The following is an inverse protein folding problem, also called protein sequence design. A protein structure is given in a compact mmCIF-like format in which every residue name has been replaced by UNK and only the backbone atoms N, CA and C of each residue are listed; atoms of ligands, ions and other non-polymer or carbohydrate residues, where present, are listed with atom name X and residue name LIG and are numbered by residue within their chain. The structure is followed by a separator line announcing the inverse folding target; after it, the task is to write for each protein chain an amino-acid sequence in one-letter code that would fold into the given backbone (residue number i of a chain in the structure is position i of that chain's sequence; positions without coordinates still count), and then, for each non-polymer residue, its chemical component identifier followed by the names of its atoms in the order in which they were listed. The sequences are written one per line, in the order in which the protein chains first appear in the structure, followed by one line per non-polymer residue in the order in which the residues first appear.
data_IF_610782756738
#
_entry.id   IF_610782756738
#
_cell.length_a   1.000
_cell.length_b   1.000
_cell.length_c   1.000
_cell.angle_alpha   90.00
_cell.angle_beta   90.00
_cell.angle_gamma   90.00
#
_symmetry.space_group_name_H-M   'P 1'
#
loop_
_entity.id
_entity.type
_entity.pdbx_description
1 polymer ?
#
# COMPACT_ATOMS: atom_id res chain seq x y z
N UNK A 1 -24.94 -16.99 -14.23
CA UNK A 1 -25.14 -16.28 -13.61
C UNK A 1 -24.50 -15.09 -13.27
N UNK A 2 -24.47 -13.91 -14.49
CA UNK A 2 -23.40 -12.87 -13.53
C UNK A 2 -22.99 -12.62 -12.17
N UNK A 3 -22.06 -13.07 -11.67
CA UNK A 3 -21.47 -12.65 -10.10
C UNK A 3 -20.94 -11.09 -11.24
N UNK A 4 -21.80 -10.67 -11.27
CA UNK A 4 -21.42 -9.01 -10.79
C UNK A 4 -20.91 -8.58 -9.58
N UNK A 5 -19.08 -8.34 -10.14
CA UNK A 5 -18.34 -7.79 -9.01
C UNK A 5 -19.08 -6.64 -8.78
N UNK A 6 -19.60 -6.95 -7.21
CA UNK A 6 -20.25 -5.95 -6.49
C UNK A 6 -19.02 -4.73 -6.28
N UNK A 7 -19.40 -3.41 -6.88
CA UNK A 7 -18.30 -2.38 -6.66
C UNK A 7 -18.78 -2.01 -5.31
N UNK A 8 -18.49 -1.38 -4.33
CA UNK A 8 -18.44 -0.35 -2.95
C UNK A 8 -17.99 0.39 -3.29
N UNK A 9 -18.26 1.49 -2.71
CA UNK A 9 -18.12 2.68 -2.57
C UNK A 9 -16.75 2.78 -1.20
N UNK A 10 -15.86 3.31 -1.00
CA UNK A 10 -14.85 3.29 -0.16
C UNK A 10 -14.36 4.41 0.00
N UNK A 11 -13.70 5.17 1.00
CA UNK A 11 -13.15 6.48 1.88
C UNK A 11 -11.92 5.64 2.08
N UNK A 12 -10.67 6.44 1.21
CA UNK A 12 -9.52 6.02 1.20
C UNK A 12 -8.36 7.36 2.06
N UNK A 13 -7.31 7.32 2.75
CA UNK A 13 -7.00 8.36 3.08
C UNK A 13 -5.37 8.39 2.91
N UNK A 14 -4.74 9.68 2.28
CA UNK A 14 -3.26 9.12 1.92
C UNK A 14 -2.92 10.95 1.99
N UNK A 15 -1.82 10.96 2.65
CA UNK A 15 -1.15 12.35 2.58
C UNK A 15 -2.15 13.58 3.12
N UNK A 16 -3.07 12.79 4.23
CA UNK A 16 -4.36 13.81 4.80
C UNK A 16 -5.27 14.16 3.73
N UNK A 17 -5.21 13.78 2.82
CA UNK A 17 -6.42 13.83 1.73
C UNK A 17 -7.67 12.52 1.90
N UNK A 18 -8.76 12.47 1.62
CA UNK A 18 -9.73 11.15 1.58
C UNK A 18 -10.01 11.28 0.62
N UNK A 19 -9.63 10.60 -0.41
CA UNK A 19 -10.64 10.02 -1.66
C UNK A 19 -11.11 8.82 -1.91
N UNK A 20 -12.78 9.09 -2.22
CA UNK A 20 -13.94 8.29 -2.55
C UNK A 20 -13.56 7.80 -3.58
N UNK A 21 -13.36 6.43 -3.75
CA UNK A 21 -13.40 5.60 -4.73
C UNK A 21 -14.40 4.25 -4.72
N UNK A 22 -14.95 3.67 -6.03
CA UNK A 22 -15.15 1.94 -5.89
C UNK A 22 -14.24 1.37 -6.16
N UNK A 23 -14.15 -0.24 -5.28
CA UNK A 23 -13.55 -1.23 -5.16
C UNK A 23 -13.84 -2.42 -5.11
N UNK A 24 -13.87 -3.71 -5.66
CA UNK A 24 -14.66 -4.70 -5.99
C UNK A 24 -14.87 -4.96 -3.99
N UNK A 25 -15.80 -5.84 -4.07
CA UNK A 25 -15.79 -6.27 -2.22
C UNK A 25 -14.70 -6.91 -2.06
N UNK A 26 -14.58 -7.87 -2.78
CA UNK A 26 -13.11 -8.80 -2.65
C UNK A 26 -11.79 -8.46 -2.63
N UNK A 27 -11.61 -7.09 -3.08
CA UNK A 27 -10.30 -6.19 -2.99
C UNK A 27 -10.49 -5.14 -1.73
N UNK A 28 -11.75 -4.93 -0.93
CA UNK A 28 -11.51 -3.62 -0.04
C UNK A 28 -10.05 -4.22 0.77
N UNK A 29 -10.28 -5.53 1.32
CA UNK A 29 -9.23 -5.26 2.63
C UNK A 29 -7.67 -4.96 1.99
N UNK A 30 -7.30 -5.67 0.55
CA UNK A 30 -5.98 -5.62 -0.11
C UNK A 30 -5.76 -4.37 -0.51
N UNK A 31 -6.76 -3.58 -0.94
CA UNK A 31 -6.77 -1.78 -1.25
C UNK A 31 -6.87 -1.04 -0.12
N UNK A 32 -7.26 -1.46 1.37
CA UNK A 32 -6.82 -0.76 1.90
C UNK A 32 -5.43 -0.70 2.86
N UNK A 33 -4.85 -1.96 2.58
CA UNK A 33 -3.17 -2.23 3.32
C UNK A 33 -2.62 -1.80 2.22
N UNK A 34 -3.02 -1.37 0.86
CA UNK A 34 -1.63 -0.85 -0.44
C UNK A 34 -2.18 0.83 0.31
N UNK A 35 -3.12 1.11 0.23
CA UNK A 35 -3.04 2.53 0.89
C UNK A 35 -2.45 2.69 1.76
N UNK A 36 -2.66 2.34 3.38
CA UNK A 36 -1.48 1.57 4.36
C UNK A 36 -0.11 2.21 3.67
N UNK A 37 0.42 0.80 3.43
CA UNK A 37 1.79 0.77 3.15
C UNK A 37 2.20 2.67 1.95
N UNK A 38 1.46 3.07 1.48
CA UNK A 38 1.67 3.93 0.62
C UNK A 38 1.58 5.31 1.35
N UNK A 39 0.64 5.39 2.22
CA UNK A 39 0.57 6.19 3.04
C UNK A 39 2.09 6.58 4.12
N UNK A 40 2.33 5.36 4.49
CA UNK A 40 3.68 5.09 5.50
C UNK A 40 4.70 5.61 4.93
N UNK A 41 4.87 5.24 3.39
CA UNK A 41 5.77 5.71 2.44
C UNK A 41 6.01 6.75 2.21
N UNK A 42 4.94 7.56 1.71
CA UNK A 42 4.40 9.42 1.97
C UNK A 42 5.40 9.93 3.27
N UNK A 43 4.82 9.45 4.33
CA UNK A 43 5.68 10.31 6.03
C UNK A 43 6.82 9.56 6.03
N UNK A 44 7.38 8.75 5.31
CA UNK A 44 9.16 8.51 4.89
C UNK A 44 9.98 9.52 4.71
N UNK A 45 8.98 9.48 3.32
CA UNK A 45 9.44 10.78 2.77
C UNK A 45 9.86 12.05 2.87
N UNK A 46 8.27 12.40 3.82
CA UNK A 46 8.25 13.64 4.27
C UNK A 46 9.11 13.76 5.25
N UNK A 47 9.65 12.70 6.38
CA UNK A 47 10.23 13.03 7.53
C UNK A 47 12.16 13.20 6.64
N UNK A 48 12.12 12.49 5.12
CA UNK A 48 13.60 12.25 4.97
C UNK A 48 13.98 14.11 4.04
N UNK A 49 12.76 14.86 3.27
CA UNK A 49 13.50 15.87 2.52
C UNK A 49 11.87 16.98 2.92
N UNK A 50 12.65 17.46 4.15
CA UNK A 50 11.92 19.08 4.30
C UNK A 50 11.35 19.64 3.27
N UNK A 51 10.02 20.30 3.85
CA UNK A 51 9.70 21.97 2.82
C UNK A 51 9.39 21.43 0.87
N UNK A 52 9.18 20.45 0.86
CA UNK A 52 7.83 20.46 -0.02
C UNK A 52 6.59 20.26 0.25
N UNK A 53 5.92 20.21 -0.77
CA UNK A 53 4.44 19.68 -0.84
C UNK A 53 3.61 18.20 -0.73
N UNK A 54 2.70 18.59 -0.25
CA UNK A 54 2.21 16.31 -0.32
C UNK A 54 1.91 15.97 -1.57
N UNK A 55 2.07 16.98 -2.68
CA UNK A 55 1.49 16.63 -3.93
C UNK A 55 3.05 15.85 -4.43
N UNK A 56 4.21 16.47 -3.87
CA UNK A 56 5.51 16.20 -4.47
C UNK A 56 6.00 14.83 -3.79
N UNK A 57 5.46 15.00 -2.20
CA UNK A 57 5.74 13.05 -2.05
C UNK A 57 4.78 12.02 -2.43
N UNK A 58 3.65 12.38 -3.47
CA UNK A 58 2.72 11.28 -4.07
C UNK A 58 3.62 11.07 -4.96
N UNK A 59 4.37 12.16 -5.74
CA UNK A 59 5.05 11.87 -7.02
C UNK A 59 6.49 11.16 -6.57
N UNK A 60 6.93 11.42 -5.84
CA UNK A 60 8.23 10.71 -5.48
C UNK A 60 7.43 9.04 -5.08
N UNK A 61 6.82 9.08 -4.19
CA UNK A 61 6.74 7.95 -3.92
C UNK A 61 5.97 7.09 -5.38
N UNK A 62 5.27 7.83 -6.10
CA UNK A 62 5.02 6.81 -7.71
C UNK A 62 5.99 6.43 -8.32
N UNK A 63 6.95 7.24 -8.44
CA UNK A 63 8.08 7.45 -9.57
C UNK A 63 8.98 5.95 -8.90
N UNK A 64 8.88 5.99 -7.37
CA UNK A 64 9.48 4.89 -6.62
C UNK A 64 8.52 3.40 -7.08
N UNK A 65 7.83 3.60 -6.85
CA UNK A 65 7.00 1.86 -7.13
C UNK A 65 6.92 1.77 -8.59
N UNK A 66 7.04 3.05 -9.58
CA UNK A 66 7.25 2.63 -11.23
C UNK A 66 8.33 1.99 -11.09
N UNK A 67 9.48 2.43 -10.32
CA UNK A 67 10.70 2.36 -11.12
C UNK A 67 10.87 0.73 -10.38
N UNK A 68 10.54 0.62 -8.82
CA UNK A 68 10.68 -0.77 -8.69
C UNK A 68 9.85 -1.68 -9.08
N UNK A 69 8.52 -1.65 -10.16
CA UNK A 69 8.26 -2.33 -10.95
C UNK A 69 8.94 -2.67 -12.45
N UNK A 70 10.25 -1.73 -12.81
CA UNK A 70 10.68 -1.96 -14.39
C UNK A 70 12.08 -2.21 -13.70
N UNK A 71 12.63 -2.46 -12.56
CA UNK A 71 13.94 -2.58 -11.96
C UNK A 71 13.67 -4.19 -11.20
N UNK A 72 12.73 -4.38 -10.87
CA UNK A 72 12.50 -5.72 -10.19
C UNK A 72 11.41 -6.35 -10.54
N UNK A 73 12.06 -6.96 -11.93
CA UNK A 73 11.49 -8.54 -12.26
C UNK A 73 10.69 -9.62 -11.42
N UNK A 74 11.32 -9.46 -10.49
CA UNK A 74 12.24 -10.48 -9.28
C UNK A 74 11.91 -10.22 -7.78
N UNK A 75 11.54 -9.18 -7.40
CA UNK A 75 11.16 -8.55 -6.20
C UNK A 75 9.71 -9.18 -6.24
N UNK A 76 9.08 -9.74 -4.70
CA UNK A 76 7.84 -10.09 -4.57
C UNK A 76 7.33 -8.46 -4.50
N UNK A 77 5.43 -8.86 -4.78
CA UNK A 77 4.69 -7.10 -4.57
C UNK A 77 4.87 -6.89 -3.33
N UNK A 78 4.95 -5.81 -2.93
CA UNK A 78 5.51 -4.99 -1.77
C UNK A 78 4.01 -5.65 -0.52
N UNK A 79 2.42 -6.25 -0.96
CA UNK A 79 2.07 -6.80 -0.39
C UNK A 79 2.01 -8.28 0.11
N UNK A 80 2.49 -8.65 -0.74
CA UNK A 80 3.04 -9.91 -0.86
C UNK A 80 3.93 -10.03 0.37
N UNK A 81 5.04 -9.67 0.22
CA UNK A 81 6.26 -8.97 1.23
C UNK A 81 5.96 -9.04 2.30
N UNK A 82 5.14 -7.66 2.83
CA UNK A 82 4.11 -7.68 4.20
C UNK A 82 3.45 -8.98 4.48
N UNK A 83 2.84 -9.40 3.88
CA UNK A 83 1.82 -10.70 4.37
C UNK A 83 3.08 -11.68 4.99
N UNK A 84 4.13 -12.12 4.12
CA UNK A 84 5.40 -12.91 4.22
C UNK A 84 5.62 -12.33 5.39
N UNK A 85 6.58 -11.68 5.93
CA UNK A 85 7.17 -10.85 7.07
C UNK A 85 5.91 -11.07 8.12
N UNK A 86 5.01 -10.89 7.83
CA UNK A 86 3.68 -10.84 9.27
C UNK A 86 3.95 -12.38 9.53
N UNK A 87 3.78 -13.47 8.06
CA UNK A 87 3.60 -14.85 8.97
C UNK A 87 5.61 -15.61 9.33
N UNK A 88 5.85 -14.43 9.29
CA UNK A 88 7.30 -14.93 9.69
C UNK A 88 7.74 -14.48 11.06
N UNK A 89 6.83 -13.49 11.50
CA UNK A 89 7.02 -12.59 12.78
C UNK A 89 5.95 -14.22 14.03
N UNK A 90 4.82 -14.39 13.03
CA UNK A 90 3.92 -15.10 13.85
C UNK A 90 4.48 -16.78 14.44
N UNK A 91 5.23 -17.33 12.90
CA UNK A 91 6.53 -18.19 13.68
C UNK A 91 7.47 -18.06 14.61
N UNK A 92 8.14 -16.63 14.68
CA UNK A 92 9.11 -16.68 15.47
C UNK A 92 8.05 -16.38 17.22
N UNK A 93 7.60 -16.10 17.16
CA UNK A 93 6.43 -15.58 18.39
C UNK A 93 6.30 -17.72 18.46
N UNK A 94 5.93 -18.30 17.91
CA UNK A 94 5.31 -19.67 18.15
C UNK A 94 6.75 -20.97 18.42
N UNK A 95 7.81 -20.19 18.10
CA UNK A 95 9.66 -20.90 18.27
C UNK A 95 9.98 -20.36 19.51
N UNK A 96 9.51 -19.14 20.20
CA UNK A 96 10.28 -18.17 21.08
C UNK A 96 8.78 -18.61 22.78
N UNK A 97 8.23 -19.26 22.35
CA UNK A 97 7.36 -19.35 23.81
C UNK A 97 7.02 -20.92 24.48
#
# INVERSE_FOLDING_TARGET
MENGSELIPVTLWIAERGYRIKVKKEDEEAVRMAVKIADNKVNELRQTFAGKDDQDFLAMCLLMYATDQVTEADELNPVVKHKIQELIGKIDTLIKG
#
